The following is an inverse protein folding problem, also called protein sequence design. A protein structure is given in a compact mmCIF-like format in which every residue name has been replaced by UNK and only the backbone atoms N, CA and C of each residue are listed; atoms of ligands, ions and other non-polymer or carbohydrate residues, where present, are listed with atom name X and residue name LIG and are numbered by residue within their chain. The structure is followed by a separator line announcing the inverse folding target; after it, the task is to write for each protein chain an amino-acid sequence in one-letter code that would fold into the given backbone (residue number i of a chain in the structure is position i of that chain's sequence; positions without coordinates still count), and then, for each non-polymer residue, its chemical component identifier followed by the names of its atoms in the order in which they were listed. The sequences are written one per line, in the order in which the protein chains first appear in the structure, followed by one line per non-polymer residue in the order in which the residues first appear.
data_IF_634588926224
#
_entry.id   IF_634588926224
#
_cell.length_a   1.000
_cell.length_b   1.000
_cell.length_c   1.000
_cell.angle_alpha   90.00
_cell.angle_beta   90.00
_cell.angle_gamma   90.00
#
_symmetry.space_group_name_H-M   'P 1'
#
loop_
_entity.id
_entity.type
_entity.pdbx_description
1 polymer ?
#
# COMPACT_ATOMS: atom_id res chain seq x y z
N UNK A 1 -36.17 13.76 31.99
CA UNK A 1 -36.46 14.48 30.64
C UNK A 1 -34.83 14.92 30.40
N UNK A 2 -34.18 14.40 29.36
CA UNK A 2 -33.41 14.78 29.18
C UNK A 2 -33.55 16.26 27.68
N UNK A 3 -32.52 17.49 27.93
CA UNK A 3 -32.77 18.29 27.46
C UNK A 3 -32.98 17.78 25.33
N UNK A 4 -34.21 18.16 24.80
CA UNK A 4 -34.07 17.93 23.60
C UNK A 4 -32.91 18.86 22.68
N UNK A 5 -32.33 19.39 22.90
CA UNK A 5 -30.87 20.31 22.30
C UNK A 5 -29.91 19.08 22.62
N UNK A 6 -29.66 18.15 23.51
CA UNK A 6 -28.27 17.55 24.18
C UNK A 6 -28.71 16.47 23.16
N UNK A 7 -30.19 15.51 22.88
CA UNK A 7 -30.31 14.55 22.22
C UNK A 7 -29.65 14.55 20.86
N UNK A 8 -30.29 15.88 20.17
CA UNK A 8 -29.47 16.03 19.01
C UNK A 8 -27.73 15.77 18.77
N UNK A 9 -27.42 16.43 19.60
CA UNK A 9 -25.85 16.59 19.85
C UNK A 9 -25.10 15.02 19.79
N UNK A 10 -25.59 14.33 20.86
CA UNK A 10 -25.19 13.42 20.87
C UNK A 10 -25.51 11.98 19.57
N UNK A 11 -26.43 12.27 18.82
CA UNK A 11 -27.34 11.38 17.57
C UNK A 11 -26.16 11.96 16.26
N UNK A 12 -25.50 13.01 15.95
CA UNK A 12 -24.61 13.55 15.30
C UNK A 12 -22.96 12.71 15.66
N UNK A 13 -22.94 12.80 17.06
CA UNK A 13 -21.40 12.48 17.35
C UNK A 13 -21.26 10.92 16.83
N UNK A 14 -22.74 10.31 17.26
CA UNK A 14 -22.79 8.70 17.07
C UNK A 14 -22.79 8.84 15.84
N UNK A 15 -22.94 9.33 14.74
CA UNK A 15 -22.53 8.77 13.15
C UNK A 15 -21.85 9.12 12.95
N UNK A 16 -20.90 10.07 13.03
CA UNK A 16 -19.57 9.98 13.12
C UNK A 16 -18.54 8.90 13.21
N UNK A 17 -18.84 8.39 14.23
CA UNK A 17 -18.28 7.34 14.81
C UNK A 17 -18.21 6.01 14.04
N UNK A 18 -19.73 5.98 13.43
CA UNK A 18 -19.64 4.62 12.62
C UNK A 18 -19.46 4.77 11.41
N UNK A 19 -19.10 5.64 11.04
CA UNK A 19 -19.12 6.04 9.00
C UNK A 19 -17.25 5.67 9.28
N UNK A 20 -16.61 5.85 10.42
CA UNK A 20 -14.87 5.02 10.53
C UNK A 20 -14.73 4.15 10.28
N UNK A 21 -15.76 3.32 11.15
CA UNK A 21 -15.27 1.67 11.77
C UNK A 21 -15.85 1.16 10.20
N UNK A 22 -16.63 1.67 9.39
CA UNK A 22 -16.79 0.33 8.45
C UNK A 22 -16.18 0.88 7.07
N UNK A 23 -15.10 2.15 6.69
CA UNK A 23 -14.17 2.70 5.81
C UNK A 23 -12.86 1.49 6.50
N UNK A 24 -12.45 0.76 7.72
CA UNK A 24 -11.46 0.72 8.46
C UNK A 24 -11.51 -0.77 7.63
N UNK A 25 -12.25 -1.14 8.08
CA UNK A 25 -12.75 -2.46 7.55
C UNK A 25 -12.83 -3.05 6.35
N UNK A 26 -13.05 -2.32 5.12
CA UNK A 26 -13.07 -2.34 4.00
C UNK A 26 -11.72 -2.43 3.49
N UNK A 27 -10.77 -2.05 4.01
CA UNK A 27 -9.21 -1.41 3.83
C UNK A 27 -8.84 -2.61 4.29
N UNK A 28 -9.00 -3.44 5.80
CA UNK A 28 -8.63 -4.75 6.51
C UNK A 28 -9.24 -5.55 5.45
N UNK A 29 -10.23 -5.99 5.27
CA UNK A 29 -10.82 -6.75 3.92
C UNK A 29 -10.16 -7.03 2.69
N UNK A 30 -9.66 -6.09 2.13
CA UNK A 30 -9.10 -5.52 0.26
C UNK A 30 -7.68 -6.33 1.10
N UNK A 31 -6.77 -5.81 2.38
CA UNK A 31 -5.64 -6.43 2.42
C UNK A 31 -5.75 -7.91 3.28
N UNK A 32 -6.87 -8.63 3.31
CA UNK A 32 -6.73 -9.92 3.81
C UNK A 32 -6.53 -10.65 2.65
N UNK A 33 -7.41 -10.49 1.35
CA UNK A 33 -6.75 -11.15 -0.41
C UNK A 33 -5.70 -10.70 -0.32
N UNK A 34 -4.37 -9.71 -0.48
CA UNK A 34 -3.35 -9.60 -0.93
C UNK A 34 -2.14 -10.69 -0.25
N UNK A 35 -1.47 -11.66 -0.37
CA UNK A 35 -0.73 -12.41 0.51
C UNK A 35 0.40 -11.25 0.45
N UNK A 36 0.71 -11.57 1.97
CA UNK A 36 1.73 -11.03 2.76
C UNK A 36 3.47 -11.30 2.37
N UNK A 37 4.25 -11.02 1.73
CA UNK A 37 5.79 -11.65 1.77
C UNK A 37 6.45 -10.75 2.67
N UNK A 38 7.65 -11.73 3.39
CA UNK A 38 8.77 -11.21 3.74
C UNK A 38 9.64 -10.68 2.32
N UNK A 39 10.77 -9.94 2.96
CA UNK A 39 11.79 -9.34 1.86
C UNK A 39 12.41 -10.65 0.70
N UNK A 40 12.67 -11.99 1.64
CA UNK A 40 13.40 -12.58 1.24
C UNK A 40 12.16 -13.08 0.10
N UNK A 41 11.33 -14.14 0.42
CA UNK A 41 10.58 -14.44 -0.22
C UNK A 41 9.86 -13.92 -1.50
N UNK A 42 9.45 -12.13 -1.24
CA UNK A 42 9.15 -11.13 -2.58
C UNK A 42 10.70 -11.65 -3.23
N UNK A 43 11.90 -11.57 -2.69
CA UNK A 43 12.62 -11.28 -3.95
C UNK A 43 13.35 -12.67 -4.67
N UNK A 44 12.99 -13.49 -4.27
CA UNK A 44 13.42 -15.19 -4.89
C UNK A 44 12.01 -15.68 -5.58
N UNK A 45 10.92 -15.20 -5.43
CA UNK A 45 9.53 -15.53 -6.17
C UNK A 45 9.62 -14.48 -7.36
N UNK A 46 9.84 -12.93 -7.24
CA UNK A 46 9.93 -11.52 -8.40
C UNK A 46 10.48 -11.45 -8.91
N UNK A 47 11.95 -10.98 -8.19
CA UNK A 47 13.15 -10.72 -9.07
C UNK A 47 13.24 -11.14 -10.60
N UNK A 48 13.82 -10.49 -11.61
CA UNK A 48 13.81 -10.51 -13.30
C UNK A 48 12.85 -11.43 -13.67
N UNK A 49 11.57 -11.25 -12.67
CA UNK A 49 10.23 -12.04 -13.38
C UNK A 49 9.55 -10.96 -14.42
N UNK A 50 8.87 -11.14 -15.40
CA UNK A 50 7.78 -10.46 -16.07
C UNK A 50 6.76 -10.35 -15.10
N UNK A 51 6.24 -8.76 -15.46
CA UNK A 51 5.32 -8.13 -14.75
C UNK A 51 3.92 -8.55 -14.47
N UNK A 52 3.94 -9.75 -16.19
CA UNK A 52 2.57 -10.80 -15.89
C UNK A 52 2.68 -11.27 -14.55
N UNK A 53 3.54 -11.92 -14.13
CA UNK A 53 3.94 -12.62 -13.01
C UNK A 53 2.96 -11.98 -11.59
N UNK A 54 3.36 -10.58 -11.65
CA UNK A 54 3.30 -9.51 -10.42
C UNK A 54 1.91 -9.85 -10.14
N UNK A 55 1.38 -9.40 -11.82
CA UNK A 55 0.04 -8.87 -11.64
C UNK A 55 -0.93 -10.63 -11.53
N UNK A 56 -0.56 -11.64 -11.72
CA UNK A 56 -0.88 -13.40 -11.19
C UNK A 56 -1.39 -13.16 -10.35
N UNK A 57 -0.17 -13.19 -8.81
CA UNK A 57 -0.09 -13.19 -7.62
C UNK A 57 -0.59 -11.90 -7.16
N UNK A 58 -0.28 -10.40 -7.48
CA UNK A 58 -0.72 -9.66 -6.44
C UNK A 58 -1.70 -8.49 -7.47
N UNK A 59 -2.31 -9.11 -8.20
CA UNK A 59 -3.17 -7.89 -9.18
C UNK A 59 -2.76 -6.62 -9.43
N UNK A 60 -3.67 -5.71 -9.81
CA UNK A 60 -3.36 -4.30 -10.15
C UNK A 60 -2.66 -3.94 -8.93
N UNK A 61 -1.32 -2.97 -8.95
CA UNK A 61 -0.57 -1.94 -7.80
C UNK A 61 -1.59 -1.01 -7.80
N UNK A 62 -1.34 -0.83 -6.77
CA UNK A 62 -2.10 0.54 -5.76
C UNK A 62 -1.55 2.25 -6.22
N UNK A 63 -0.68 1.88 -6.82
CA UNK A 63 0.05 3.24 -7.60
C UNK A 63 0.71 2.56 -8.39
N UNK A 64 0.59 3.79 -9.75
CA UNK A 64 1.17 3.24 -10.67
C UNK A 64 2.09 4.53 -11.21
N UNK A 65 3.41 4.71 -11.23
CA UNK A 65 4.17 6.18 -11.76
C UNK A 65 5.66 5.88 -12.55
N UNK A 66 5.94 7.32 -12.72
CA UNK A 66 7.53 6.75 -13.64
C UNK A 66 8.17 8.07 -13.01
N UNK A 67 9.55 7.56 -13.33
CA UNK A 67 10.40 8.09 -12.96
C UNK A 67 11.98 8.01 -14.05
N UNK A 68 12.25 9.49 -14.51
CA UNK A 68 13.14 8.80 -15.26
C UNK A 68 13.41 7.97 -16.58
N UNK A 69 11.83 8.21 -17.28
CA UNK A 69 11.50 7.13 -18.26
C UNK A 69 11.30 6.04 -17.88
N UNK A 70 11.41 5.25 -16.30
CA UNK A 70 11.42 3.94 -16.03
C UNK A 70 10.53 3.77 -15.22
N UNK A 71 9.05 2.71 -15.66
CA UNK A 71 7.96 2.58 -14.57
C UNK A 71 8.04 2.23 -13.28
N UNK A 72 7.31 1.74 -12.24
CA UNK A 72 7.50 1.48 -11.28
C UNK A 72 6.02 1.48 -10.72
N UNK A 73 5.46 0.68 -10.02
CA UNK A 73 4.89 0.12 -9.42
C UNK A 73 4.63 -0.08 -7.62
N UNK A 74 4.07 0.93 -7.30
CA UNK A 74 3.91 0.64 -5.85
C UNK A 74 2.67 -0.39 -4.92
N UNK A 75 2.69 -1.06 -4.02
CA UNK A 75 1.79 -1.93 -3.69
C UNK A 75 1.88 -1.83 -2.06
N UNK A 76 1.05 -1.48 -1.79
CA UNK A 76 0.82 -0.97 -0.23
C UNK A 76 0.51 -2.03 0.64
N UNK A 77 1.66 -2.12 1.87
CA UNK A 77 1.52 -3.07 3.04
C UNK A 77 1.73 -4.53 3.03
N UNK A 78 2.62 -4.92 1.28
CA UNK A 78 2.20 -6.26 1.07
C UNK A 78 3.93 -6.74 1.22
N UNK A 79 4.98 -6.16 2.07
CA UNK A 79 5.94 -6.83 2.88
C UNK A 79 5.64 -6.46 4.36
N UNK A 80 6.25 -7.83 5.17
CA UNK A 80 6.09 -7.99 6.92
C UNK A 80 7.57 -8.25 6.88
N UNK A 81 8.00 -7.14 7.72
CA UNK A 81 9.34 -7.30 8.56
C UNK A 81 9.72 -6.98 9.58
N UNK A 82 9.88 -7.41 10.54
CA UNK A 82 10.69 -7.14 11.52
C UNK A 82 8.55 -6.56 12.64
N UNK A 83 8.02 -7.55 12.14
CA UNK A 83 6.76 -6.95 12.54
C UNK A 83 6.01 -5.83 12.00
N UNK A 84 6.52 -4.98 11.10
CA UNK A 84 6.08 -3.70 10.44
C UNK A 84 5.56 -4.01 9.00
N UNK A 85 4.59 -3.58 8.77
CA UNK A 85 4.32 -2.99 7.12
C UNK A 85 4.92 -2.53 6.29
N UNK A 86 5.19 -2.63 5.04
CA UNK A 86 5.97 -1.87 4.59
C UNK A 86 5.00 -1.40 2.99
N UNK A 87 5.18 -0.79 2.15
CA UNK A 87 5.26 -0.68 0.46
C UNK A 87 6.15 -0.96 -0.07
N UNK A 88 5.82 -1.52 -0.82
CA UNK A 88 7.05 -2.32 -1.84
C UNK A 88 6.64 -1.47 -3.36
N UNK A 89 8.12 -0.72 -3.78
CA UNK A 89 8.25 0.02 -4.79
C UNK A 89 8.63 -1.37 -5.88
N UNK A 90 8.71 -1.45 -7.47
CA UNK A 90 8.62 -1.95 -8.21
C UNK A 90 9.17 -1.23 -8.97
N UNK A 91 10.55 -1.46 -9.66
CA UNK A 91 10.95 -0.96 -11.22
C UNK A 91 10.87 -2.20 -12.20
N UNK A 92 10.67 -1.49 -13.43
CA UNK A 92 10.32 -2.60 -14.45
C UNK A 92 11.94 -1.97 -15.29
N UNK A 93 12.35 -2.68 -15.85
CA UNK A 93 13.44 -2.30 -17.16
C UNK A 93 13.11 -4.28 -18.41
N UNK A 94 13.04 -4.18 -19.41
CA UNK A 94 12.34 -4.27 -20.52
C UNK A 94 11.29 -5.42 -19.97
N UNK A 95 9.79 -4.94 -19.38
CA UNK A 95 9.23 -5.54 -18.77
C UNK A 95 9.00 -6.37 -17.49
N UNK A 96 10.52 -6.14 -16.96
CA UNK A 96 10.78 -7.25 -16.05
C UNK A 96 11.44 -6.67 -14.81
N UNK A 97 11.19 -7.39 -13.49
CA UNK A 97 11.31 -6.54 -12.34
C UNK A 97 12.98 -7.02 -12.79
N UNK A 98 13.32 -5.09 -12.42
CA UNK A 98 14.76 -5.00 -12.04
C UNK A 98 15.01 -4.79 -10.55
N UNK A 99 14.44 -3.67 -10.47
CA UNK A 99 14.75 -3.78 -8.80
C UNK A 99 13.16 -3.05 -7.90
N UNK A 100 13.33 -3.27 -6.68
CA UNK A 100 12.36 -3.30 -5.44
C UNK A 100 13.39 -2.15 -4.63
N UNK A 101 12.39 -1.41 -3.62
CA UNK A 101 12.75 -1.26 -2.23
C UNK A 101 11.11 -0.61 -1.40
N UNK A 102 11.28 -1.05 -0.22
CA UNK A 102 10.43 -0.95 0.84
C UNK A 102 10.49 0.91 1.20
N UNK A 103 9.37 0.88 1.47
CA UNK A 103 9.30 2.53 2.18
C UNK A 103 8.33 2.43 3.25
N UNK A 104 7.80 3.32 4.06
CA UNK A 104 7.38 3.38 5.20
C UNK A 104 6.03 3.50 4.45
N UNK A 105 4.81 2.66 5.48
CA UNK A 105 3.11 2.81 5.03
C UNK A 105 3.02 3.90 4.84
N UNK A 106 2.53 4.85 3.89
CA UNK A 106 1.98 6.24 3.35
C UNK A 106 3.10 7.39 3.58
N UNK A 107 4.53 6.95 3.40
CA UNK A 107 5.62 7.77 3.20
C UNK A 107 5.22 8.07 1.21
N UNK A 108 5.21 9.60 1.31
CA UNK A 108 4.99 10.08 -0.01
C UNK A 108 6.45 9.61 -1.09
N UNK A 109 6.19 8.35 -2.27
CA UNK A 109 6.91 8.15 -2.81
C UNK A 109 7.70 9.11 -4.09
N UNK A 110 8.00 10.21 -3.26
CA UNK A 110 8.88 11.24 -4.11
C UNK A 110 10.59 10.81 -4.02
N UNK A 111 11.26 10.64 -4.83
CA UNK A 111 12.44 10.27 -4.74
C UNK A 111 13.41 11.61 -4.40
N UNK A 112 13.96 11.09 -3.34
CA UNK A 112 14.79 12.23 -2.62
C UNK A 112 16.20 12.27 -3.20
N UNK A 113 16.14 13.09 -4.35
CA UNK A 113 17.25 13.24 -5.09
C UNK A 113 18.74 13.61 -3.82
N UNK A 114 19.24 12.37 -4.22
CA UNK A 114 20.44 12.43 -3.56
C UNK A 114 21.73 13.04 -4.43
N UNK A 115 21.93 14.60 -4.50
CA UNK A 115 22.78 15.34 -5.28
C UNK A 115 23.99 15.35 -4.05
N UNK A 116 25.01 14.19 -4.08
CA UNK A 116 26.32 14.29 -3.67
C UNK A 116 27.23 14.93 -4.68
N UNK A 117 27.24 16.20 -3.97
CA UNK A 117 28.73 17.18 -4.47
C UNK A 117 29.70 16.93 -4.62
#
# INVERSE_FOLDING_TARGET
MIPSKIAGFIFCVLLFFSFNAWAAEEIEKKQDEKKIFTIIEFESTFMNRKKEKLLEVLGEPDRKWEHSGKKIWTYHKIIKDQEKFWDQNILFDFNRINRMWATPAGASSTPSGHEDK
#
